data_IF_724476365382
#
_entry.id   IF_724476365382
#
_cell.length_a   1.000
_cell.length_b   1.000
_cell.length_c   1.000
_cell.angle_alpha   90.00
_cell.angle_beta   90.00
_cell.angle_gamma   90.00
#
_symmetry.space_group_name_H-M   'P 1'
#
loop_
_entity.id
_entity.type
_entity.pdbx_description
1 polymer ?
#
# COMPACT_ATOMS: atom_id res chain seq x y z
N UNK A 1 8.96 -1.96 -2.71
CA UNK A 1 8.05 -3.16 -1.95
C UNK A 1 7.75 -1.74 -0.55
N UNK A 2 8.64 -1.16 0.18
CA UNK A 2 8.23 -0.74 1.31
C UNK A 2 6.84 0.53 0.83
N UNK A 3 7.38 1.16 0.20
CA UNK A 3 6.32 2.09 -0.24
C UNK A 3 5.06 1.65 -0.65
N UNK A 4 4.61 0.65 -1.21
CA UNK A 4 3.74 -0.54 -1.40
C UNK A 4 2.93 -0.68 -0.32
N UNK A 5 4.10 -1.32 0.74
CA UNK A 5 3.30 -1.66 2.36
C UNK A 5 2.56 -0.49 2.85
N UNK A 6 3.67 0.68 2.91
CA UNK A 6 3.18 1.90 4.24
C UNK A 6 2.06 2.66 3.68
N UNK A 7 1.57 2.56 2.21
CA UNK A 7 0.67 3.54 1.87
C UNK A 7 -0.51 2.77 0.75
N UNK A 8 -0.44 1.43 0.95
CA UNK A 8 -0.98 0.96 -0.14
C UNK A 8 -1.72 0.90 -1.35
N UNK A 9 -0.38 2.31 -1.91
CA UNK A 9 -0.66 2.33 -3.22
C UNK A 9 -1.13 1.35 -3.96
N UNK A 10 -1.56 1.46 -5.55
CA UNK A 10 -1.26 0.52 -6.36
C UNK A 10 0.22 0.43 -7.21
N UNK A 11 0.21 -0.46 -7.65
CA UNK A 11 2.29 -0.48 -8.45
C UNK A 11 1.77 0.67 -9.52
N UNK A 12 0.66 0.71 -10.55
CA UNK A 12 0.53 1.68 -11.47
C UNK A 12 0.38 2.81 -11.04
N UNK A 13 0.53 3.55 -9.81
CA UNK A 13 0.17 4.51 -9.03
C UNK A 13 1.77 4.97 -8.75
N UNK A 14 2.51 3.78 -8.51
CA UNK A 14 3.97 4.16 -7.83
C UNK A 14 4.93 5.35 -8.90
N UNK A 15 4.76 5.36 -9.85
CA UNK A 15 4.68 7.00 -11.18
C UNK A 15 4.37 8.23 -10.63
N UNK A 16 3.79 8.04 -9.57
CA UNK A 16 3.36 9.22 -9.18
C UNK A 16 3.92 9.62 -7.80
N UNK A 17 4.63 8.95 -6.96
CA UNK A 17 5.93 9.29 -6.18
C UNK A 17 6.84 9.90 -6.79
N UNK A 18 6.97 11.23 -6.48
CA UNK A 18 7.87 12.14 -7.12
C UNK A 18 8.99 12.43 -5.69
N UNK A 19 9.90 12.87 -6.01
CA UNK A 19 10.94 13.80 -5.06
C UNK A 19 9.88 14.95 -4.46
N UNK A 20 9.39 15.99 -5.28
CA UNK A 20 9.05 16.72 -4.76
C UNK A 20 7.66 15.93 -3.61
N UNK A 21 6.81 15.47 -3.99
CA UNK A 21 6.32 14.23 -3.06
C UNK A 21 6.41 13.65 -1.42
N UNK A 22 7.96 13.63 -2.04
CA UNK A 22 8.93 12.31 -0.69
C UNK A 22 9.19 13.70 0.41
N UNK A 23 9.48 15.19 -0.20
CA UNK A 23 9.59 16.37 0.38
C UNK A 23 8.62 16.88 1.48
N UNK A 24 7.12 16.50 0.45
CA UNK A 24 5.84 17.36 0.90
C UNK A 24 5.33 16.63 1.88
N UNK A 25 5.50 14.99 2.17
CA UNK A 25 4.80 13.63 2.41
C UNK A 25 3.32 13.09 1.62
N UNK A 26 3.44 13.74 0.59
CA UNK A 26 1.90 13.49 0.13
C UNK A 26 2.06 13.86 -1.67
N UNK A 27 1.45 12.80 -1.97
CA UNK A 27 1.32 12.16 -3.59
C UNK A 27 0.36 12.39 -4.01
N UNK A 28 0.18 12.99 -5.17
CA UNK A 28 -1.58 12.99 -5.63
C UNK A 28 -1.15 11.82 -6.98
N UNK A 29 -2.98 10.65 -6.66
CA UNK A 29 -2.32 9.59 -7.74
C UNK A 29 -3.60 10.04 -8.51
N UNK A 30 -3.62 9.63 -9.66
CA UNK A 30 -4.86 9.20 -10.31
C UNK A 30 -4.60 7.75 -10.80
N UNK A 31 -6.36 6.98 -10.78
CA UNK A 31 -6.38 6.45 -11.60
C UNK A 31 -7.79 6.07 -12.03
N UNK A 32 -8.05 5.87 -13.48
CA UNK A 32 -9.21 5.71 -14.05
C UNK A 32 -9.99 7.16 -13.95
N UNK A 33 -9.76 8.38 -13.85
CA UNK A 33 -10.11 9.06 -13.64
C UNK A 33 -10.46 9.66 -12.48
N UNK A 34 -10.21 8.69 -11.17
CA UNK A 34 -9.91 9.45 -10.18
C UNK A 34 -9.01 9.68 -9.44
N UNK A 35 -9.16 10.91 -8.98
CA UNK A 35 -7.90 11.32 -8.07
C UNK A 35 -7.89 10.98 -6.71
N UNK A 36 -7.09 11.02 -5.70
CA UNK A 36 -7.00 10.92 -4.38
C UNK A 36 -5.15 11.16 -3.83
N UNK A 37 -5.19 11.50 -2.85
CA UNK A 37 -3.53 11.89 -2.08
C UNK A 37 -3.61 10.62 -1.24
N UNK A 38 -2.41 10.27 -1.61
CA UNK A 38 -1.83 9.39 -0.49
C UNK A 38 -0.81 9.93 0.19
N UNK A 39 -0.85 10.10 1.59
CA UNK A 39 0.13 10.51 2.19
C UNK A 39 1.27 9.45 3.00
N UNK A 40 2.46 9.58 2.76
CA UNK A 40 3.80 9.21 3.08
C UNK A 40 4.12 9.40 4.62
N UNK A 41 4.12 8.18 5.39
CA UNK A 41 4.13 8.33 6.46
C UNK A 41 5.95 8.81 7.02
N UNK A 42 6.37 9.24 7.38
CA UNK A 42 7.80 10.05 7.99
C UNK A 42 8.92 8.92 7.86
N UNK A 43 8.68 8.33 8.61
CA UNK A 43 10.34 7.13 8.25
C UNK A 43 10.31 6.74 7.01
N UNK A 44 9.34 6.43 6.19
CA UNK A 44 9.17 6.50 4.71
C UNK A 44 9.97 7.44 3.91
N UNK A 45 9.40 8.75 4.38
CA UNK A 45 9.59 9.67 3.51
C UNK A 45 11.17 10.03 3.90
N UNK A 46 11.73 9.85 5.00
CA UNK A 46 13.39 9.83 5.45
C UNK A 46 14.08 8.05 4.31
N UNK A 47 13.55 7.38 4.65
CA UNK A 47 14.36 6.06 3.86
C UNK A 47 13.85 7.05 2.00
N UNK A 48 13.49 7.19 1.51
CA UNK A 48 12.91 7.89 0.22
C UNK A 48 13.90 8.91 -0.09
N UNK A 49 14.03 9.92 0.88
CA UNK A 49 14.89 11.23 0.57
C UNK A 49 16.60 10.46 0.46
N UNK A 50 16.97 9.33 1.52
CA UNK A 50 18.27 8.65 1.25
C UNK A 50 18.49 8.25 0.40
N UNK A 51 17.28 7.35 -0.54
CA UNK A 51 17.42 6.48 -1.78
C UNK A 51 17.33 7.70 -2.75
N UNK A 52 16.88 8.64 -2.90
CA UNK A 52 16.90 9.97 -3.97
C UNK A 52 18.65 10.54 -4.05
N UNK A 53 19.10 10.65 -2.88
CA UNK A 53 20.34 11.04 -2.56
C UNK A 53 21.35 10.10 -3.31
N UNK A 54 21.15 9.06 -2.91
CA UNK A 54 22.09 7.87 -3.26
C UNK A 54 21.84 7.88 -5.00
N UNK A 55 20.85 7.70 -5.55
CA UNK A 55 20.42 8.05 -7.13
C UNK A 55 20.92 9.12 -7.48
N UNK A 56 21.05 10.20 -7.06
CA UNK A 56 20.92 11.79 -7.74
C UNK A 56 19.87 11.99 -7.93
N UNK A 57 19.13 11.70 -7.96
CA UNK A 57 17.70 12.14 -8.38
C UNK A 57 17.58 13.41 -7.72
N UNK A 58 16.89 14.51 -8.09
CA UNK A 58 16.69 16.05 -7.71
C UNK A 58 14.94 16.18 -8.16
N UNK A 59 14.64 15.49 -9.01
CA UNK A 59 13.44 16.15 -9.45
C UNK A 59 12.53 14.85 -10.22
N UNK A 60 11.03 15.29 -10.37
CA UNK A 60 10.61 14.02 -10.88
C UNK A 60 10.44 12.49 -10.14
N UNK A 61 10.23 11.59 -10.89
CA UNK A 61 9.76 9.97 -10.51
C UNK A 61 11.03 9.56 -9.66
N UNK A 62 10.25 8.92 -8.38
CA UNK A 62 11.88 8.18 -7.71
C UNK A 62 11.71 6.98 -8.09
N UNK A 63 11.01 6.38 -8.61
CA UNK A 63 11.11 5.09 -9.56
C UNK A 63 11.30 4.62 -10.64
N UNK A 64 12.59 5.16 -11.46
CA UNK A 64 12.73 4.91 -11.99
C UNK A 64 13.96 3.81 -13.10
N UNK A 65 13.65 3.97 -14.19
CA UNK A 65 14.55 2.51 -15.09
C UNK A 65 15.66 3.20 -15.05
N UNK A 66 17.06 2.22 -15.61
CA UNK A 66 17.89 3.13 -15.60
C UNK A 66 18.36 3.94 -16.97
N UNK A 67 17.17 3.85 -17.98
CA UNK A 67 16.91 5.06 -19.15
C UNK A 67 16.13 5.97 -18.32
N UNK A 68 15.87 6.38 -17.14
CA UNK A 68 14.77 7.34 -16.57
C UNK A 68 13.88 7.63 -16.68
N UNK A 69 13.23 6.30 -17.06
CA UNK A 69 11.76 6.62 -17.32
C UNK A 69 11.06 5.52 -15.90
N UNK A 70 9.68 5.90 -15.66
CA UNK A 70 9.52 5.67 -14.34
C UNK A 70 8.83 3.53 -14.62
N UNK A 71 9.39 3.02 -13.59
CA UNK A 71 9.05 1.66 -13.40
C UNK A 71 7.48 1.71 -13.75
N UNK A 72 7.45 0.47 -14.20
CA UNK A 72 5.57 -0.10 -14.92
C UNK A 72 5.77 -1.00 -13.78
N UNK A 73 4.82 -1.84 -14.32
CA UNK A 73 3.97 -3.11 -13.38
C UNK A 73 5.19 -4.39 -13.59
N UNK A 74 5.64 -4.39 -14.79
CA UNK A 74 6.57 -5.34 -15.06
C UNK A 74 7.75 -5.92 -14.24
N UNK A 75 8.61 -4.42 -14.08
CA UNK A 75 10.03 -4.05 -13.62
C UNK A 75 10.04 -4.49 -12.23
N UNK A 76 8.39 -4.37 -11.61
CA UNK A 76 8.42 -4.26 -9.82
C UNK A 76 7.90 -5.90 -9.67
N UNK A 77 7.33 -6.35 -10.92
CA UNK A 77 6.99 -7.69 -10.39
C UNK A 77 8.30 -8.76 -10.74
N UNK A 78 9.25 -8.17 -11.96
CA UNK A 78 10.62 -8.95 -11.91
C UNK A 78 11.43 -8.85 -10.59
N UNK A 79 11.61 -7.56 -10.40
CA UNK A 79 12.63 -7.11 -9.09
C UNK A 79 11.78 -8.16 -7.75
N UNK A 80 10.63 -8.32 -7.67
CA UNK A 80 10.22 -8.67 -6.61
C UNK A 80 10.27 -10.62 -6.57
N UNK A 81 10.17 -10.66 -8.03
CA UNK A 81 10.45 -12.57 -8.12
C UNK A 81 11.85 -12.42 -7.65
N UNK A 82 12.79 -11.63 -8.09
CA UNK A 82 14.15 -11.75 -7.95
C UNK A 82 14.67 -12.30 -6.59
N UNK A 83 13.72 -11.26 -5.68
CA UNK A 83 14.29 -11.46 -4.07
C UNK A 83 13.83 -12.90 -3.36
N UNK A 84 12.85 -13.17 -4.34
CA UNK A 84 12.21 -14.20 -3.42
C UNK A 84 13.27 -15.60 -3.16
N UNK A 85 14.39 -15.89 -4.08
CA UNK A 85 15.30 -16.75 -3.88
C UNK A 85 15.92 -16.85 -2.40
N UNK A 86 16.82 -15.31 -2.48
CA UNK A 86 17.56 -15.05 -1.53
C UNK A 86 16.49 -14.68 -0.40
N UNK A 87 15.34 -14.75 0.01
CA UNK A 87 14.45 -14.49 1.17
C UNK A 87 13.62 -15.85 1.61
N UNK A 88 14.10 -17.16 0.57
CA UNK A 88 13.45 -18.55 1.11
C UNK A 88 11.59 -18.13 0.82
N UNK A 89 11.27 -17.31 -0.29
CA UNK A 89 9.93 -17.14 -0.09
C UNK A 89 9.24 -17.91 -1.56
N UNK A 90 8.61 -18.73 -1.84
CA UNK A 90 8.06 -18.97 -2.51
C UNK A 90 7.57 -18.18 -3.74
N UNK A 91 8.45 -17.93 -5.08
CA UNK A 91 7.95 -17.08 -6.12
C UNK A 91 6.22 -17.08 -6.52
N UNK A 92 5.69 -17.93 -6.14
CA UNK A 92 4.35 -18.39 -7.11
C UNK A 92 3.25 -17.23 -6.25
N UNK A 93 3.78 -17.26 -5.01
CA UNK A 93 2.89 -16.60 -3.46
C UNK A 93 2.78 -14.78 -3.73
N UNK A 94 4.18 -14.79 -4.46
CA UNK A 94 4.79 -12.95 -4.03
C UNK A 94 4.09 -12.56 -5.50
N UNK A 95 3.44 -11.55 -5.06
CA UNK A 95 2.86 -10.44 -5.48
C UNK A 95 2.37 -9.33 -5.24
N UNK A 96 3.20 -8.23 -5.80
CA UNK A 96 2.76 -6.72 -5.11
C UNK A 96 1.65 -6.63 -4.95
N UNK A 97 0.50 -7.01 -5.42
CA UNK A 97 -1.00 -6.79 -4.65
C UNK A 97 -1.01 -7.23 -3.30
N UNK A 98 -0.01 -8.11 -2.85
CA UNK A 98 -0.25 -8.78 -1.81
C UNK A 98 0.33 -7.94 -0.87
N UNK A 99 1.24 -6.77 -1.05
CA UNK A 99 1.75 -5.84 -0.19
C UNK A 99 0.66 -5.45 0.15
N UNK A 100 -0.20 -4.69 -0.68
CA UNK A 100 -1.57 -4.02 -0.82
C UNK A 100 -2.76 -4.51 0.49
N UNK A 101 -2.42 -5.63 0.50
CA UNK A 101 -3.43 -6.64 1.40
C UNK A 101 -2.90 -6.53 2.62
N UNK A 102 -1.59 -6.61 2.83
CA UNK A 102 -1.07 -6.30 3.94
C UNK A 102 -1.50 -4.92 4.83
N UNK A 103 -1.11 -3.94 3.96
CA UNK A 103 -1.58 -2.54 4.61
C UNK A 103 -3.03 -2.77 4.71
N UNK A 104 -3.58 -2.81 4.06
CA UNK A 104 -5.49 -3.01 4.22
C UNK A 104 -5.73 -3.69 5.52
N UNK A 105 -4.78 -4.83 5.50
CA UNK A 105 -5.33 -5.55 6.96
C UNK A 105 -4.55 -5.43 7.95
N UNK A 106 -3.38 -4.73 7.96
CA UNK A 106 -2.58 -4.10 9.51
C UNK A 106 -3.85 -2.68 9.66
N UNK A 107 -3.93 -1.85 8.62
CA UNK A 107 -4.84 -0.80 8.83
C UNK A 107 -6.19 -1.29 9.48
N UNK A 108 -6.99 -2.22 9.02
CA UNK A 108 -8.20 -2.78 9.66
C UNK A 108 -8.10 -3.34 11.06
N UNK A 109 -6.90 -3.87 11.16
CA UNK A 109 -6.70 -4.44 12.62
C UNK A 109 -6.42 -3.21 13.53
N UNK A 110 -5.85 -2.43 13.34
CA UNK A 110 -5.61 -1.20 13.84
C UNK A 110 -6.82 -0.62 14.03
N UNK A 111 -7.20 0.17 13.19
CA UNK A 111 -8.49 0.86 12.97
C UNK A 111 -10.16 0.70 12.93
N UNK A 112 -10.25 -0.51 12.53
CA UNK A 112 -11.64 -0.76 12.35
C UNK A 112 -12.69 0.15 11.71
N UNK A 113 -12.10 0.87 10.89
CA UNK A 113 -12.87 1.43 10.07
C UNK A 113 -12.65 1.06 8.59
N UNK A 114 -13.79 0.52 7.87
CA UNK A 114 -13.66 0.04 6.35
C UNK A 114 -13.77 1.62 5.68
N UNK A 115 -15.11 2.26 6.31
CA UNK A 115 -14.70 3.15 4.75
C UNK A 115 -13.83 4.11 4.76
N UNK A 116 -13.42 4.56 5.97
CA UNK A 116 -12.13 4.77 6.04
C UNK A 116 -10.98 4.37 5.27
N UNK A 117 -10.90 2.91 5.13
CA UNK A 117 -9.57 1.86 4.64
C UNK A 117 -10.21 2.65 2.91
N UNK A 118 -11.17 2.40 2.76
CA UNK A 118 -11.65 2.43 1.51
C UNK A 118 -11.49 3.27 0.49
N UNK A 119 -11.65 4.61 1.31
CA UNK A 119 -10.90 6.16 0.80
C UNK A 119 -9.94 6.26 0.41
N UNK A 120 -8.84 5.66 1.84
CA UNK A 120 -7.66 5.45 1.65
C UNK A 120 -6.96 4.71 0.11
N UNK A 121 -7.13 3.42 0.36
CA UNK A 121 -6.95 2.54 -1.09
C UNK A 121 -7.81 3.13 -2.23
N UNK A 122 -9.07 3.97 -2.18
CA UNK A 122 -9.30 4.46 -3.76
C UNK A 122 -10.12 3.75 -4.26
N UNK A 123 -11.69 3.15 -3.48
CA UNK A 123 -12.19 2.00 -3.59
C UNK A 123 -13.56 2.60 -4.11
N UNK A 124 -13.98 2.45 -5.30
CA UNK A 124 -15.50 3.13 -5.19
C UNK A 124 -16.11 2.17 -4.60
N UNK A 125 -16.36 1.20 -4.33
CA UNK A 125 -17.60 0.80 -3.17
C UNK A 125 -16.42 -0.16 -2.16
N UNK A 126 -17.42 0.27 -0.51
CA UNK A 126 -16.69 -0.32 0.18
C UNK A 126 -16.72 -2.02 0.22
N UNK A 127 -17.68 -2.43 -0.71
CA UNK A 127 -17.67 -3.86 -0.62
C UNK A 127 -16.09 -4.44 -1.31
N UNK A 128 -15.75 -3.81 -2.61
CA UNK A 128 -14.62 -4.10 -2.50
C UNK A 128 -13.44 -4.33 -1.74
N UNK A 129 -13.57 -3.32 -0.58
CA UNK A 129 -12.30 -3.38 0.96
C UNK A 129 -12.95 -4.66 1.81
N UNK A 130 -13.96 -5.10 1.92
CA UNK A 130 -14.58 -6.18 2.68
C UNK A 130 -13.63 -7.38 2.51
N UNK A 131 -13.60 -7.48 1.35
CA UNK A 131 -12.43 -8.84 1.05
C UNK A 131 -10.99 -9.00 1.59
N UNK A 132 -10.36 -8.03 2.72
CA UNK A 132 -9.34 -7.64 3.29
C UNK A 132 -9.76 -7.93 4.58
N UNK A 133 -11.47 -7.74 5.20
CA UNK A 133 -11.45 -7.62 6.81
C UNK A 133 -12.71 -8.85 6.68
N UNK A 134 -12.80 -9.90 6.00
CA UNK A 134 -13.78 -10.94 6.11
C UNK A 134 -13.40 -11.80 7.34
N UNK A 135 -13.76 -11.81 8.55
CA UNK A 135 -13.31 -12.41 9.96
C UNK A 135 -14.09 -13.63 10.04
N UNK A 136 -13.95 -14.75 10.61
CA UNK A 136 -14.36 -15.61 10.76
C UNK A 136 -15.70 -15.43 11.83
N UNK A 137 -16.72 -16.39 11.82
CA UNK A 137 -17.62 -16.62 12.27
C UNK A 137 -17.39 -16.42 14.05
N UNK A 138 -16.53 -16.81 14.67
CA UNK A 138 -16.37 -17.43 15.78
C UNK A 138 -15.69 -15.66 16.66
N UNK A 139 -15.27 -15.00 15.13
CA UNK A 139 -14.82 -13.44 15.77
C UNK A 139 -16.23 -12.60 16.23
N UNK A 140 -16.97 -13.01 15.35
CA UNK A 140 -18.39 -12.60 15.21
C UNK A 140 -18.83 -13.20 16.84
N UNK A 141 -18.85 -14.02 17.07
CA UNK A 141 -19.71 -14.35 18.23
C UNK A 141 -19.21 -14.29 19.46
N UNK A 142 -17.84 -13.96 19.22
CA UNK A 142 -17.21 -13.19 20.30
C UNK A 142 -17.69 -11.59 20.56
N UNK A 143 -17.40 -11.19 19.44
CA UNK A 143 -17.67 -9.74 19.59
C UNK A 143 -19.02 -9.27 20.28
N UNK A 144 -20.13 -10.17 19.31
CA UNK A 144 -21.51 -10.07 20.20
C UNK A 144 -21.41 -10.31 21.12
N UNK A 145 -20.66 -11.61 22.05
CA UNK A 145 -20.51 -11.86 23.64
C UNK A 145 -20.63 -10.78 24.24
N UNK A 146 -19.42 -9.80 23.95
CA UNK A 146 -18.91 -8.69 24.77
C UNK A 146 -19.82 -7.98 24.76
N UNK A 147 -20.91 -7.33 23.74
CA UNK A 147 -22.05 -6.35 24.06
C UNK A 147 -22.72 -6.15 25.37
N UNK A 148 -23.09 -7.23 25.94
CA UNK A 148 -23.73 -7.21 27.47
C UNK A 148 -25.28 -7.01 27.38
N UNK A 149 -25.49 -7.00 26.11
CA UNK A 149 -27.04 -6.50 26.04
C UNK A 149 -28.26 -7.57 26.28
N UNK A 150 -27.45 -8.80 27.23
CA UNK A 150 -28.63 -10.18 27.59
C UNK A 150 -28.47 -9.32 29.30
N UNK A 151 -29.83 -9.36 29.61
CA UNK A 151 -29.95 -8.34 30.99
C UNK A 151 -30.48 -9.81 31.53
N UNK A 152 -29.60 -10.79 32.46
CA UNK A 152 -30.45 -11.68 33.32
C UNK A 152 -31.17 -11.39 34.63
#
# INVERSE_FOLDING_TARGET
LQTICATGIRVSELRFISAEAVRSGRAEVSNKGKRRTVFLPDRLCRLLKAYLKKQKITAGAVFVTRTGRPLDRSNIWRAMKALCGNAGVEPSKVFPHNLRHLFAKAYYALEKDLARLADILGHSSVNTTRIYTMESGAVHARQIGRMGLVIT
#
